data_IF_141934083543
#
_entry.id   IF_141934083543
#
_cell.length_a   1.000
_cell.length_b   1.000
_cell.length_c   1.000
_cell.angle_alpha   90.00
_cell.angle_beta   90.00
_cell.angle_gamma   90.00
#
_symmetry.space_group_name_H-M   'P 1'
#
loop_
_entity.id
_entity.type
_entity.pdbx_description
1 polymer ?
#
# COMPACT_ATOMS: atom_id res chain seq x y z
N UNK A 1 1.00 -1.25 -37.57
CA UNK A 1 1.62 -1.74 -38.32
C UNK A 1 3.18 -0.79 -38.39
N UNK A 2 4.01 -0.98 -37.85
CA UNK A 2 5.57 -0.83 -38.06
C UNK A 2 5.87 -1.43 -39.26
N UNK A 3 5.95 -2.55 -40.03
CA UNK A 3 6.40 -2.69 -41.11
C UNK A 3 5.96 -2.73 -42.49
N UNK A 4 4.61 -2.28 -42.56
CA UNK A 4 4.30 -2.51 -43.83
C UNK A 4 2.68 -1.99 -43.45
N UNK A 5 1.75 -1.79 -44.31
CA UNK A 5 0.25 -1.46 -44.64
C UNK A 5 -0.38 -2.46 -43.56
N UNK A 6 -1.56 -2.04 -43.22
CA UNK A 6 -2.30 -2.60 -42.15
C UNK A 6 -3.59 -1.86 -42.21
N UNK A 7 -4.74 -2.63 -41.15
CA UNK A 7 -5.91 -2.11 -41.42
C UNK A 7 -6.14 -2.21 -39.63
N UNK A 8 -6.18 -1.48 -39.21
CA UNK A 8 -6.90 -0.77 -38.04
C UNK A 8 -8.29 -0.86 -37.75
N UNK A 9 -9.15 -1.51 -36.55
CA UNK A 9 -10.29 -1.48 -36.66
C UNK A 9 -10.57 -0.59 -35.18
N UNK A 10 -11.16 0.23 -35.07
CA UNK A 10 -11.97 1.02 -34.05
C UNK A 10 -13.08 0.31 -33.58
N UNK A 11 -13.09 -0.30 -31.97
CA UNK A 11 -14.50 -0.98 -31.96
C UNK A 11 -14.85 -0.20 -30.78
N UNK A 12 -15.27 0.81 -31.22
CA UNK A 12 -15.98 2.52 -30.58
C UNK A 12 -16.84 2.99 -31.51
N UNK A 13 -18.07 3.80 -31.37
CA UNK A 13 -18.79 4.38 -32.14
C UNK A 13 -18.05 5.60 -32.68
N UNK A 14 -18.06 6.18 -33.78
CA UNK A 14 -17.45 7.38 -34.89
C UNK A 14 -17.84 8.65 -33.88
N UNK A 15 -19.41 9.01 -33.33
CA UNK A 15 -19.33 9.92 -32.34
C UNK A 15 -18.48 10.01 -31.56
N UNK A 16 -18.62 9.37 -30.55
CA UNK A 16 -17.48 8.96 -29.68
C UNK A 16 -15.70 9.11 -29.84
N UNK A 17 -15.20 9.08 -30.97
CA UNK A 17 -13.68 8.91 -31.07
C UNK A 17 -13.33 10.57 -31.32
N UNK A 18 -14.53 11.77 -31.44
CA UNK A 18 -14.08 12.94 -31.47
C UNK A 18 -13.59 13.58 -30.00
N UNK A 19 -13.92 12.83 -29.22
CA UNK A 19 -14.03 13.13 -27.57
C UNK A 19 -12.72 12.56 -27.17
N UNK A 20 -12.27 11.33 -27.49
CA UNK A 20 -10.41 10.98 -27.16
C UNK A 20 -9.99 11.75 -27.82
N UNK A 21 -8.53 11.67 -26.79
CA UNK A 21 -7.10 11.92 -26.95
C UNK A 21 -6.95 11.75 -28.20
N UNK A 22 -5.83 12.00 -29.08
CA UNK A 22 -5.51 11.87 -29.71
C UNK A 22 -4.03 11.04 -29.51
N UNK A 23 -3.74 10.68 -28.49
CA UNK A 23 -2.42 10.04 -28.07
C UNK A 23 -2.80 9.53 -26.36
N UNK A 24 -2.25 8.62 -26.01
CA UNK A 24 -2.00 8.17 -24.29
C UNK A 24 -1.28 9.33 -23.70
N UNK A 25 -1.45 10.01 -22.54
CA UNK A 25 -0.53 10.11 -21.64
C UNK A 25 0.89 9.25 -21.61
N UNK A 26 1.92 9.92 -21.44
CA UNK A 26 3.16 9.54 -21.15
C UNK A 26 3.17 8.93 -20.15
N UNK A 27 3.17 7.43 -19.73
CA UNK A 27 4.09 6.61 -18.91
C UNK A 27 4.30 7.16 -17.67
N UNK A 28 5.41 8.14 -17.66
CA UNK A 28 5.95 8.66 -16.64
C UNK A 28 5.07 9.66 -15.71
N UNK A 29 3.85 10.43 -16.50
CA UNK A 29 3.27 11.21 -15.90
C UNK A 29 2.05 10.26 -15.14
N UNK A 30 1.91 9.10 -15.58
CA UNK A 30 0.60 8.27 -15.31
C UNK A 30 1.00 7.14 -13.85
N UNK A 31 2.14 6.76 -13.93
CA UNK A 31 2.61 5.77 -13.25
C UNK A 31 2.78 5.90 -12.11
N UNK A 32 3.14 5.03 -11.24
CA UNK A 32 3.44 5.34 -9.87
C UNK A 32 4.95 5.41 -9.86
N UNK A 33 5.96 6.34 -9.64
CA UNK A 33 7.36 6.26 -9.78
C UNK A 33 8.18 5.96 -8.45
N UNK A 34 7.51 4.89 -7.30
CA UNK A 34 8.39 4.62 -6.70
C UNK A 34 9.16 3.26 -6.92
N UNK A 35 8.72 2.37 -8.11
CA UNK A 35 9.46 1.50 -8.24
C UNK A 35 11.07 2.11 -9.16
N UNK A 36 10.83 3.38 -9.78
CA UNK A 36 11.68 4.15 -10.41
C UNK A 36 12.46 4.89 -9.75
N UNK A 37 12.24 5.03 -8.39
CA UNK A 37 12.77 6.01 -7.39
C UNK A 37 13.71 4.99 -6.76
N UNK A 38 13.35 4.23 -6.28
CA UNK A 38 14.06 3.10 -5.40
C UNK A 38 15.13 2.45 -6.59
N UNK A 39 14.76 2.33 -7.63
CA UNK A 39 15.76 1.70 -8.71
C UNK A 39 16.65 2.36 -8.85
N UNK A 40 16.42 3.62 -9.25
CA UNK A 40 17.44 4.79 -9.18
C UNK A 40 18.35 4.99 -7.95
N UNK A 41 17.60 4.89 -6.68
CA UNK A 41 18.33 5.46 -5.81
C UNK A 41 19.19 4.11 -5.24
N UNK A 42 19.16 2.68 -5.93
CA UNK A 42 19.85 1.63 -5.94
C UNK A 42 21.22 1.50 -6.84
N UNK A 43 20.72 2.43 -7.86
CA UNK A 43 22.09 3.04 -9.07
C UNK A 43 23.00 3.68 -8.50
N UNK A 44 22.59 4.20 -7.51
CA UNK A 44 23.29 5.43 -6.90
C UNK A 44 22.76 7.08 -7.06
N UNK A 45 21.37 7.02 -8.42
CA UNK A 45 21.42 8.52 -8.90
C UNK A 45 20.19 9.05 -7.23
N UNK A 46 20.57 10.10 -6.63
CA UNK A 46 20.09 10.37 -5.38
C UNK A 46 18.80 11.16 -6.67
N UNK A 47 18.88 11.89 -7.77
CA UNK A 47 17.73 12.68 -8.27
C UNK A 47 17.34 12.12 -9.33
N UNK A 48 16.37 11.83 -9.79
CA UNK A 48 16.10 11.66 -11.40
C UNK A 48 15.90 12.97 -12.33
N UNK A 49 15.80 13.44 -12.10
CA UNK A 49 16.23 15.07 -12.73
C UNK A 49 17.63 15.01 -13.19
N UNK A 50 18.45 14.47 -13.09
CA UNK A 50 20.16 14.04 -12.88
C UNK A 50 20.08 13.47 -14.65
N UNK A 51 19.12 12.69 -15.02
CA UNK A 51 19.13 11.61 -16.13
C UNK A 51 18.04 12.28 -17.10
N UNK A 52 18.43 12.59 -18.65
CA UNK A 52 18.09 12.88 -19.66
C UNK A 52 16.47 11.94 -20.28
N UNK A 53 16.01 12.74 -19.80
CA UNK A 53 13.71 11.86 -20.30
C UNK A 53 13.97 12.57 -21.18
N UNK A 54 12.93 11.48 -21.87
CA UNK A 54 11.81 12.24 -23.05
C UNK A 54 10.66 13.11 -22.45
N UNK A 55 10.53 12.37 -21.32
CA UNK A 55 9.80 12.95 -20.70
C UNK A 55 9.77 13.12 -19.05
N UNK A 56 10.22 13.81 -19.05
CA UNK A 56 10.77 14.23 -17.01
C UNK A 56 9.75 13.90 -16.38
N UNK A 57 9.80 13.09 -15.38
CA UNK A 57 9.07 12.94 -14.42
C UNK A 57 8.33 14.25 -13.39
N UNK A 58 7.40 13.92 -13.44
CA UNK A 58 6.74 15.32 -12.73
C UNK A 58 7.37 15.10 -11.10
N UNK A 59 7.66 16.51 -10.75
CA UNK A 59 8.21 16.76 -8.99
C UNK A 59 7.51 16.22 -8.45
N UNK A 60 5.77 16.35 -8.05
CA UNK A 60 4.98 16.00 -7.01
C UNK A 60 4.97 14.60 -7.11
N UNK A 61 4.99 13.65 -8.33
CA UNK A 61 5.20 12.59 -8.67
C UNK A 61 6.39 11.67 -7.93
N UNK A 62 7.28 12.53 -8.21
CA UNK A 62 8.92 12.46 -7.36
C UNK A 62 8.50 12.04 -6.12
N UNK A 63 8.00 13.30 -5.43
CA UNK A 63 7.82 13.43 -3.71
C UNK A 63 7.05 12.56 -2.96
N UNK A 64 6.13 12.73 -4.17
CA UNK A 64 5.07 11.26 -3.32
C UNK A 64 6.11 9.74 -3.43
N UNK A 65 6.16 9.34 -3.95
CA UNK A 65 7.49 8.14 -4.07
C UNK A 65 8.13 7.73 -2.84
N UNK A 66 9.19 9.40 -3.04
CA UNK A 66 9.89 9.65 -1.59
C UNK A 66 9.32 9.79 -0.92
N UNK A 67 8.53 10.05 -0.53
CA UNK A 67 7.29 9.84 0.97
C UNK A 67 7.35 8.84 1.41
N UNK A 68 6.60 7.92 0.31
CA UNK A 68 6.43 6.54 0.14
C UNK A 68 7.54 5.68 0.91
N UNK A 69 8.33 5.69 0.17
CA UNK A 69 9.79 4.85 -0.02
C UNK A 69 10.55 4.97 1.34
N UNK A 70 10.10 6.39 1.60
CA UNK A 70 11.13 6.75 3.27
C UNK A 70 9.81 5.96 4.42
N UNK A 71 8.37 5.86 4.37
CA UNK A 71 7.73 5.39 5.24
C UNK A 71 7.95 3.95 5.83
N UNK A 72 8.71 2.71 4.13
CA UNK A 72 9.00 1.86 4.07
C UNK A 72 10.46 1.47 4.61
N UNK A 73 11.12 2.88 5.14
CA UNK A 73 12.21 2.79 5.69
C UNK A 73 13.22 2.28 4.62
N UNK A 74 12.81 2.35 3.00
CA UNK A 74 13.65 2.12 1.96
C UNK A 74 14.53 3.37 1.43
N UNK A 75 13.95 4.54 1.64
CA UNK A 75 15.12 5.91 1.44
C UNK A 75 15.64 6.20 2.89
N UNK A 76 17.02 6.64 3.35
CA UNK A 76 16.96 7.75 4.19
C UNK A 76 16.33 8.65 4.35
N UNK A 77 16.80 9.63 4.69
CA UNK A 77 16.01 11.54 4.97
C UNK A 77 17.11 12.02 4.02
N UNK A 78 17.71 11.92 3.42
CA UNK A 78 18.54 12.28 2.49
C UNK A 78 18.31 11.63 0.82
N UNK A 79 17.35 10.69 0.78
CA UNK A 79 17.36 10.24 0.05
C UNK A 79 17.74 9.26 -0.50
N UNK A 80 19.07 8.66 -0.39
CA UNK A 80 19.89 7.62 -0.19
C UNK A 80 18.93 6.18 0.24
N UNK A 81 18.73 4.82 -0.76
CA UNK A 81 18.81 3.75 -0.71
C UNK A 81 19.37 3.62 1.21
N UNK A 82 18.43 2.68 1.74
CA UNK A 82 19.43 1.75 2.73
C UNK A 82 19.28 0.32 2.88
N UNK A 83 19.68 -0.21 3.72
CA UNK A 83 19.72 -1.77 3.39
C UNK A 83 18.75 -2.30 3.72
N UNK A 84 17.43 -1.79 4.25
CA UNK A 84 16.57 -2.05 3.59
C UNK A 84 15.51 -1.94 2.55
N UNK A 85 15.93 -0.83 1.91
CA UNK A 85 15.51 -0.48 0.38
C UNK A 85 16.34 -1.42 -0.55
N UNK A 86 17.81 -1.52 -0.26
CA UNK A 86 18.88 -2.73 -1.12
C UNK A 86 17.84 -3.98 -1.23
N UNK A 87 17.40 -4.63 -0.04
CA UNK A 87 16.54 -5.92 0.08
C UNK A 87 15.29 -5.56 -0.77
N UNK A 88 14.79 -4.39 -0.62
CA UNK A 88 12.97 -4.42 -1.12
C UNK A 88 13.50 -4.33 -3.17
N UNK A 89 14.54 -3.59 -3.48
CA UNK A 89 14.97 -3.86 -4.86
C UNK A 89 15.18 -5.22 -4.82
N UNK A 90 15.37 -6.45 -4.52
CA UNK A 90 15.94 -7.16 -4.63
C UNK A 90 15.15 -8.20 -4.70
N UNK A 91 13.65 -8.16 -4.78
CA UNK A 91 12.34 -8.47 -4.82
C UNK A 91 11.63 -8.11 -6.26
N UNK A 92 10.97 -9.00 -7.01
CA UNK A 92 10.49 -8.92 -7.89
C UNK A 92 8.87 -8.55 -8.15
N UNK A 93 8.82 -7.23 -7.19
CA UNK A 93 7.55 -6.76 -7.12
C UNK A 93 7.55 -4.63 -6.75
N UNK A 94 6.53 -4.58 -6.86
CA UNK A 94 6.67 -2.91 -6.36
C UNK A 94 6.63 -2.65 -4.65
N UNK A 95 7.48 -1.51 -4.67
CA UNK A 95 7.86 -1.61 -3.00
C UNK A 95 7.33 -2.17 -1.94
N UNK A 96 5.71 -1.68 -2.42
CA UNK A 96 5.14 -1.85 -1.29
C UNK A 96 4.93 -3.43 -0.76
N UNK A 97 4.56 -4.04 -1.80
CA UNK A 97 4.80 -5.59 -2.14
C UNK A 97 5.83 -6.28 -1.75
N UNK A 98 6.95 -5.69 -1.98
CA UNK A 98 8.25 -6.39 -1.12
C UNK A 98 8.41 -5.78 -0.24
N UNK A 99 7.95 -4.87 0.83
CA UNK A 99 7.83 -4.52 2.09
C UNK A 99 6.92 -5.44 2.88
N UNK A 100 5.58 -5.83 2.26
CA UNK A 100 4.53 -6.68 2.94
C UNK A 100 5.12 -8.41 2.87
N UNK A 101 6.01 -8.43 1.88
CA UNK A 101 6.68 -9.74 2.11
C UNK A 101 7.94 -9.81 2.92
N UNK A 102 8.91 -8.84 2.55
CA UNK A 102 10.39 -9.23 3.22
C UNK A 102 10.00 -8.84 4.83
N UNK A 103 9.04 -7.95 5.56
CA UNK A 103 8.20 -7.91 7.02
C UNK A 103 7.85 -9.51 7.47
N UNK A 104 6.76 -10.27 6.04
CA UNK A 104 6.46 -11.94 6.69
C UNK A 104 7.35 -12.50 6.75
N UNK A 105 9.14 -12.65 5.71
CA UNK A 105 9.84 -13.50 5.66
C UNK A 105 10.67 -12.89 7.42
N UNK A 106 11.04 -11.68 7.66
CA UNK A 106 11.36 -11.43 8.95
C UNK A 106 10.57 -12.05 10.07
N UNK A 107 8.98 -12.52 10.14
CA UNK A 107 8.42 -13.05 11.34
C UNK A 107 8.21 -14.57 10.75
N UNK A 108 8.59 -15.03 10.24
CA UNK A 108 7.63 -16.82 9.91
C UNK A 108 6.92 -16.50 8.93
N UNK A 109 5.85 -15.87 8.10
CA UNK A 109 4.68 -15.15 7.47
C UNK A 109 5.10 -15.12 6.01
N UNK A 110 6.08 -15.42 5.22
CA UNK A 110 6.70 -15.29 4.15
C UNK A 110 5.39 -15.51 3.25
N UNK A 111 5.16 -16.66 3.40
CA UNK A 111 4.39 -17.33 2.26
C UNK A 111 2.72 -16.34 2.14
N UNK A 112 2.22 -16.44 3.69
CA UNK A 112 1.03 -15.65 3.59
C UNK A 112 1.25 -14.12 3.01
N UNK A 113 2.37 -13.38 3.90
CA UNK A 113 2.57 -12.15 2.76
C UNK A 113 2.28 -12.11 1.73
N UNK A 114 3.36 -13.47 0.79
CA UNK A 114 3.85 -13.19 -0.73
C UNK A 114 2.40 -13.69 -1.05
N UNK A 115 1.33 -13.86 -0.70
CA UNK A 115 -0.07 -14.88 -1.30
C UNK A 115 -0.78 -13.16 -1.37
N UNK A 116 -1.10 -12.96 -0.30
CA UNK A 116 -1.31 -11.03 0.16
C UNK A 116 -1.05 -10.20 -1.20
N UNK A 117 0.52 -10.39 -1.46
CA UNK A 117 0.59 -9.24 -2.20
C UNK A 117 0.19 -9.44 -3.84
N UNK A 118 0.69 -10.90 -4.33
CA UNK A 118 -0.65 -11.41 -5.70
C UNK A 118 -1.65 -11.07 -5.22
N UNK A 119 -2.31 -11.23 -4.32
CA UNK A 119 -3.96 -11.01 -4.57
C UNK A 119 -4.21 -9.73 -4.82
N UNK A 120 -3.47 -8.71 -4.60
CA UNK A 120 -3.56 -7.44 -5.14
C UNK A 120 -3.07 -7.23 -6.50
N UNK A 121 -2.29 -7.90 -6.91
CA UNK A 121 -1.69 -7.69 -8.39
C UNK A 121 -2.46 -8.15 -9.12
N UNK A 122 -2.80 -9.10 -8.77
CA UNK A 122 -3.49 -10.06 -9.85
C UNK A 122 -5.17 -10.15 -9.56
N UNK A 123 -5.86 -9.52 -10.49
CA UNK A 123 -7.82 -9.42 -10.16
C UNK A 123 -7.95 -10.37 -10.87
N UNK A 124 -8.92 -10.66 -9.96
CA UNK A 124 -9.80 -12.00 -9.92
C UNK A 124 -9.44 -13.12 -9.00
N UNK A 125 -8.15 -13.36 -8.13
CA UNK A 125 -7.74 -14.45 -7.71
C UNK A 125 -9.05 -14.66 -6.46
N UNK A 126 -9.48 -15.45 -5.84
CA UNK A 126 -10.08 -15.91 -5.13
C UNK A 126 -11.44 -15.47 -4.90
N UNK A 127 -12.04 -14.90 -6.34
CA UNK A 127 -13.14 -14.00 -6.75
C UNK A 127 -13.12 -13.04 -6.54
N UNK A 128 -14.92 -12.71 -6.30
CA UNK A 128 -15.03 -11.19 -6.13
C UNK A 128 -15.06 -10.92 -4.70
N UNK A 129 -15.18 -9.40 -4.48
CA UNK A 129 -15.55 -8.63 -3.18
C UNK A 129 -14.48 -7.98 -2.69
N UNK A 130 -14.77 -6.91 -1.52
CA UNK A 130 -13.71 -6.22 -1.20
C UNK A 130 -12.89 -6.70 -0.51
N UNK A 131 -13.44 -7.60 0.59
CA UNK A 131 -12.95 -8.49 1.74
C UNK A 131 -11.39 -9.68 1.13
N UNK A 132 -10.29 -8.85 1.68
CA UNK A 132 -8.97 -10.10 0.97
C UNK A 132 -8.78 -11.13 2.04
N UNK A 133 -9.27 -11.14 3.16
CA UNK A 133 -9.47 -12.48 4.18
C UNK A 133 -10.22 -13.73 3.32
N UNK A 134 -11.46 -13.13 2.93
CA UNK A 134 -12.37 -14.33 2.57
C UNK A 134 -12.12 -14.45 1.11
N UNK A 135 -11.54 -13.52 0.27
CA UNK A 135 -10.60 -13.84 -1.21
C UNK A 135 -9.38 -14.97 -0.55
N UNK A 136 -8.39 -14.27 0.15
CA UNK A 136 -7.15 -15.37 0.46
C UNK A 136 -7.97 -16.76 0.66
N UNK A 137 -8.72 -17.03 1.66
CA UNK A 137 -9.38 -18.31 1.68
C UNK A 137 -10.15 -19.16 0.88
N UNK A 138 -10.68 -18.29 -0.32
CA UNK A 138 -11.46 -18.92 -1.24
C UNK A 138 -10.00 -19.54 -2.52
N UNK A 139 -9.40 -18.58 -2.60
CA UNK A 139 -8.02 -18.92 -3.56
C UNK A 139 -7.30 -20.40 -2.45
N UNK A 140 -7.04 -19.86 -1.41
CA UNK A 140 -6.18 -21.13 -0.42
C UNK A 140 -6.48 -22.47 -1.09
N UNK A 141 -8.12 -22.60 -1.07
CA UNK A 141 -8.96 -23.66 -1.25
C UNK A 141 -9.52 -23.92 -2.86
N UNK A 142 -8.90 -23.23 -4.01
CA UNK A 142 -9.51 -23.59 -5.04
C UNK A 142 -8.49 -24.57 -5.56
N UNK A 143 -8.78 -25.62 -6.62
CA UNK A 143 -8.17 -26.46 -7.00
C UNK A 143 -7.47 -26.61 -8.24
N UNK A 144 -7.92 -24.64 -9.10
CA UNK A 144 -7.51 -24.83 -10.37
C UNK A 144 -6.33 -24.58 -11.11
N UNK A 145 -6.10 -25.00 -11.97
CA UNK A 145 -4.52 -25.22 -12.55
C UNK A 145 -3.65 -23.58 -12.28
N UNK A 146 -5.16 -22.45 -13.24
CA UNK A 146 -4.26 -20.77 -12.15
C UNK A 146 -4.13 -21.01 -10.58
N UNK A 147 -5.07 -21.35 -10.16
CA UNK A 147 -4.40 -21.16 -8.64
C UNK A 147 -3.11 -21.76 -8.29
N UNK A 148 -3.53 -22.50 -8.72
CA UNK A 148 -1.67 -23.67 -8.27
C UNK A 148 -0.87 -22.89 -9.09
N UNK A 149 -0.89 -22.56 -9.87
CA UNK A 149 0.51 -21.44 -10.97
C UNK A 149 0.60 -20.34 -9.91
N UNK A 150 -0.45 -19.50 -9.42
CA UNK A 150 0.05 -18.10 -8.91
C UNK A 150 0.23 -18.24 -7.21
N UNK A 151 -0.04 -19.77 -6.50
CA UNK A 151 0.32 -20.47 -5.41
C UNK A 151 1.82 -20.47 -5.73
N UNK A 152 2.23 -21.52 -6.79
CA UNK A 152 4.01 -21.48 -6.73
C UNK A 152 4.70 -19.68 -7.05
N UNK A 153 4.09 -19.36 -7.67
CA UNK A 153 4.73 -17.89 -7.73
C UNK A 153 4.81 -17.14 -6.55
N UNK A 154 3.70 -16.98 -5.75
CA UNK A 154 3.73 -16.78 -4.56
C UNK A 154 4.92 -17.46 -3.67
N UNK A 155 4.92 -18.40 -3.86
CA UNK A 155 5.88 -19.31 -3.41
C UNK A 155 7.58 -18.95 -3.55
N UNK A 156 7.65 -18.74 -4.93
CA UNK A 156 8.93 -18.26 -5.30
C UNK A 156 9.27 -16.64 -4.87
N UNK A 157 8.23 -15.86 -4.39
CA UNK A 157 8.49 -14.78 -3.78
C UNK A 157 8.82 -14.72 -2.30
N UNK A 158 8.34 -15.49 -1.74
CA UNK A 158 8.18 -15.68 -0.28
C UNK A 158 9.80 -16.39 0.03
N UNK A 159 10.24 -17.49 -0.94
CA UNK A 159 11.69 -18.01 -0.65
C UNK A 159 12.46 -17.36 -1.03
N UNK A 160 12.50 -16.46 -2.00
CA UNK A 160 13.45 -15.24 -2.36
C UNK A 160 13.74 -14.11 -1.11
N UNK A 161 12.65 -14.04 -0.14
CA UNK A 161 12.32 -13.00 1.09
C UNK A 161 12.88 -13.40 1.91
N UNK A 162 12.87 -14.99 2.25
CA UNK A 162 13.46 -15.36 3.56
C UNK A 162 15.07 -15.31 3.47
N UNK A 163 15.52 -15.59 2.16
CA UNK A 163 16.93 -15.57 1.59
C UNK A 163 17.16 -13.94 2.23
N UNK A 164 16.76 -13.40 1.71
CA UNK A 164 16.80 -11.85 2.21
C UNK A 164 16.77 -11.50 3.58
N UNK A 165 16.21 -12.26 4.57
CA UNK A 165 15.63 -11.46 5.72
C UNK A 165 16.69 -11.62 6.55
N UNK A 166 17.05 -10.80 7.78
CA UNK A 166 18.67 -10.87 8.35
C UNK A 166 18.25 -11.54 9.44
N UNK A 167 16.90 -11.65 9.99
CA UNK A 167 16.32 -12.66 11.14
C UNK A 167 15.20 -13.05 10.98
N UNK A 168 14.64 -14.39 11.14
CA UNK A 168 13.47 -14.50 11.37
C UNK A 168 13.23 -14.87 12.92
N UNK A 169 12.27 -14.32 13.12
CA UNK A 169 11.37 -14.39 14.47
C UNK A 169 10.56 -15.59 14.71
N UNK A 170 10.79 -16.12 15.98
CA UNK A 170 10.07 -17.81 15.76
C UNK A 170 9.30 -17.57 16.60
N UNK A 171 8.47 -16.52 16.94
CA UNK A 171 7.50 -16.16 17.67
C UNK A 171 6.18 -16.68 16.50
N UNK A 172 4.93 -15.96 17.40
CA UNK A 172 4.01 -16.12 16.71
C UNK A 172 3.50 -15.19 15.41
N UNK A 173 3.20 -15.49 14.58
CA UNK A 173 3.36 -14.92 13.27
C UNK A 173 1.86 -13.80 13.43
N UNK A 174 2.70 -12.81 12.61
CA UNK A 174 1.74 -11.77 12.55
C UNK A 174 0.08 -12.20 11.71
N UNK A 175 -0.92 -11.37 11.99
CA UNK A 175 -2.39 -11.50 11.06
C UNK A 175 -1.97 -11.24 9.46
N UNK A 176 -2.66 -11.73 9.03
CA UNK A 176 -3.06 -10.71 7.22
C UNK A 176 -2.90 -9.56 7.30
N UNK A 177 -3.70 -8.56 8.17
CA UNK A 177 -4.07 -7.50 8.20
C UNK A 177 -2.95 -6.82 8.44
N UNK A 178 -1.49 -7.18 9.62
CA UNK A 178 -0.67 -6.78 10.19
C UNK A 178 0.46 -7.18 8.76
N UNK A 179 0.40 -8.20 7.76
CA UNK A 179 1.70 -8.02 7.11
C UNK A 179 1.32 -6.91 5.74
N UNK A 180 -0.12 -6.58 5.68
CA UNK A 180 -0.83 -5.76 4.74
C UNK A 180 0.02 -4.50 5.16
N UNK A 181 -0.38 -4.23 6.16
CA UNK A 181 -0.15 -2.31 7.12
C UNK A 181 1.16 -2.63 6.98
N UNK A 182 2.15 -3.31 7.31
CA UNK A 182 3.42 -3.19 7.11
C UNK A 182 4.32 -2.75 5.97
N UNK A 183 3.92 -3.11 4.95
CA UNK A 183 4.11 -2.53 3.65
C UNK A 183 3.00 -1.40 2.98
N UNK A 184 2.31 -1.20 3.73
CA UNK A 184 1.30 -0.09 3.21
C UNK A 184 0.66 0.67 4.25
N UNK A 185 1.41 1.38 5.22
CA UNK A 185 1.00 2.11 6.78
C UNK A 185 0.61 3.59 6.36
N UNK A 186 0.42 3.83 4.88
CA UNK A 186 -0.14 4.72 4.86
C UNK A 186 -1.89 4.68 4.62
N UNK A 187 -2.15 3.55 3.54
CA UNK A 187 -2.97 2.85 3.57
C UNK A 187 -4.47 2.06 5.05
N UNK A 188 -3.51 2.30 6.37
CA UNK A 188 -3.80 1.90 7.38
C UNK A 188 -5.26 2.94 7.74
N UNK A 189 -6.32 2.70 7.68
CA UNK A 189 -7.67 3.74 8.14
C UNK A 189 -8.64 3.14 9.07
N UNK A 190 -8.90 4.28 9.46
CA UNK A 190 -9.86 4.31 10.47
C UNK A 190 -11.17 4.69 10.58
N UNK A 191 -12.26 4.10 10.95
CA UNK A 191 -14.00 4.66 10.37
C UNK A 191 -13.87 5.54 10.95
N UNK A 192 -14.89 6.56 9.97
CA UNK A 192 -15.25 7.55 10.67
C UNK A 192 -16.50 7.82 11.14
N UNK A 193 -17.21 7.20 10.79
CA UNK A 193 -18.78 7.39 11.12
C UNK A 193 -19.31 5.93 11.58
N UNK A 194 -20.52 5.71 11.74
CA UNK A 194 -21.48 4.67 12.41
C UNK A 194 -21.63 3.51 11.46
N UNK A 195 -22.17 4.33 10.08
CA UNK A 195 -22.64 3.15 9.01
C UNK A 195 -21.58 2.84 8.36
N UNK A 196 -19.99 3.20 8.32
CA UNK A 196 -18.56 2.23 7.88
C UNK A 196 -18.47 2.54 6.57
N UNK A 197 -19.37 3.69 6.26
CA UNK A 197 -18.64 4.47 4.77
C UNK A 197 -17.81 5.38 4.92
N UNK A 198 -17.56 6.05 5.68
CA UNK A 198 -16.58 7.08 5.55
C UNK A 198 -15.11 6.79 6.06
N UNK A 199 -13.71 6.48 5.34
CA UNK A 199 -12.51 6.28 6.11
C UNK A 199 -11.62 7.47 6.37
N UNK A 200 -10.74 7.14 6.68
CA UNK A 200 -9.57 8.40 7.00
C UNK A 200 -8.64 7.12 6.90
N UNK A 201 -7.59 7.34 5.96
CA UNK A 201 -6.19 6.69 6.16
C UNK A 201 -4.94 7.26 7.20
N UNK A 202 -4.35 7.11 7.33
CA UNK A 202 -2.61 7.18 8.35
C UNK A 202 -2.22 7.96 7.28
N UNK A 203 -2.25 8.14 5.80
CA UNK A 203 -1.73 9.20 5.11
C UNK A 203 -2.38 10.44 4.77
N UNK A 204 -3.42 10.93 5.55
CA UNK A 204 -4.45 11.49 5.50
C UNK A 204 -5.92 11.37 4.48
N UNK A 205 -5.92 10.50 3.53
CA UNK A 205 -6.58 10.31 1.99
C UNK A 205 -8.06 9.71 3.22
N UNK A 206 -9.35 10.23 2.40
CA UNK A 206 -10.20 10.37 2.75
C UNK A 206 -10.49 8.91 1.84
N UNK A 207 -11.05 7.98 2.12
CA UNK A 207 -12.16 6.83 1.56
C UNK A 207 -13.61 6.58 1.79
N UNK A 208 -14.58 5.92 0.53
CA UNK A 208 -15.53 4.99 0.84
C UNK A 208 -16.04 3.87 0.77
N UNK A 209 -16.40 3.42 1.44
CA UNK A 209 -17.03 1.73 1.35
C UNK A 209 -18.91 1.60 1.17
N UNK A 210 -18.90 0.60 0.50
CA UNK A 210 -20.21 0.23 0.72
C UNK A 210 -20.68 0.52 2.06
N UNK A 211 -21.78 0.68 3.08
CA UNK A 211 -22.03 0.37 4.18
C UNK A 211 -22.63 -1.19 4.13
N UNK A 212 -23.28 -1.91 3.30
CA UNK A 212 -23.14 -3.45 3.01
C UNK A 212 -21.74 -4.03 3.04
N UNK A 213 -20.93 -3.63 3.07
CA UNK A 213 -19.46 -4.67 3.10
C UNK A 213 -19.52 -5.13 4.42
N UNK A 214 -18.74 -6.40 4.45
CA UNK A 214 -18.96 -6.83 5.67
C UNK A 214 -17.47 -6.05 6.43
N UNK A 215 -16.77 -5.40 5.80
CA UNK A 215 -15.65 -4.22 6.12
C UNK A 215 -16.42 -3.35 6.98
N UNK A 216 -17.38 -2.98 6.68
CA UNK A 216 -18.02 -1.14 7.06
C UNK A 216 -18.40 -1.66 8.52
N UNK A 217 -18.39 -3.01 9.15
CA UNK A 217 -18.16 -2.98 10.72
C UNK A 217 -17.20 -2.77 11.97
N UNK A 218 -16.07 -2.86 10.64
CA UNK A 218 -14.64 -2.54 11.41
C UNK A 218 -14.13 -1.62 12.00
N UNK A 219 -13.31 -1.27 13.41
CA UNK A 219 -13.09 -0.13 13.58
C UNK A 219 -11.75 0.51 12.78
N UNK A 220 -11.08 -0.67 12.19
CA UNK A 220 -9.66 0.02 11.38
C UNK A 220 -9.64 -1.25 10.21
N UNK A 221 -9.23 -0.77 9.00
CA UNK A 221 -8.41 -1.65 8.29
C UNK A 221 -7.23 -1.04 7.57
N UNK A 222 -6.79 -2.07 6.79
CA UNK A 222 -5.88 -1.90 5.89
C UNK A 222 -6.24 -1.65 4.45
N UNK A 223 -6.65 -0.55 3.84
CA UNK A 223 -7.21 -0.52 2.42
C UNK A 223 -5.89 -1.01 1.21
N UNK A 224 -6.40 -1.82 0.76
CA UNK A 224 -5.47 -2.85 -0.20
C UNK A 224 -5.38 -2.22 -1.43
N UNK A 225 -6.65 -1.82 -2.11
CA UNK A 225 -6.96 -0.94 -3.84
C UNK A 225 -8.06 -0.07 -3.38
N UNK A 226 -7.95 0.84 -4.00
CA UNK A 226 -9.36 2.01 -4.15
C UNK A 226 -9.65 2.70 -5.76
N UNK A 227 -10.44 2.60 -6.12
CA UNK A 227 -11.20 3.33 -7.51
C UNK A 227 -11.61 4.90 -7.07
N UNK A 228 -11.24 6.01 -8.03
CA UNK A 228 -11.85 7.32 -8.11
C UNK A 228 -11.09 8.35 -7.73
N UNK A 229 -10.95 9.48 -7.40
CA UNK A 229 -10.58 10.62 -7.59
C UNK A 229 -9.94 10.75 -5.96
N UNK A 230 -8.76 11.56 -5.79
CA UNK A 230 -8.39 11.84 -4.73
C UNK A 230 -9.36 11.97 -3.29
N UNK A 231 -10.24 12.63 -3.43
CA UNK A 231 -11.38 12.63 -2.53
C UNK A 231 -12.35 11.88 -2.53
N UNK A 232 -13.01 10.83 -1.86
CA UNK A 232 -14.07 9.88 -1.95
C UNK A 232 -13.47 8.81 -2.96
N UNK A 233 -12.13 8.02 -2.95
CA UNK A 233 -11.79 6.95 -3.42
C UNK A 233 -12.86 5.48 -2.79
N UNK A 234 -13.89 4.92 -3.56
CA UNK A 234 -14.19 4.24 -3.51
C UNK A 234 -13.32 2.20 -3.19
N UNK A 235 -12.97 2.19 -1.55
CA UNK A 235 -12.24 0.75 -1.72
C UNK A 235 -12.69 -0.22 -2.58
N UNK A 236 -12.23 -0.66 -3.27
CA UNK A 236 -12.20 -2.35 -3.74
C UNK A 236 -11.72 -3.46 -3.12
N UNK A 237 -10.90 -3.03 -2.23
CA UNK A 237 -10.03 -4.39 -1.57
C UNK A 237 -9.71 -3.62 -0.33
N UNK A 238 -9.65 -4.51 0.66
CA UNK A 238 -8.95 -3.70 2.21
C UNK A 238 -9.03 -5.39 2.94
N UNK A 239 -8.25 -5.62 3.93
CA UNK A 239 -8.56 -6.36 5.09
C UNK A 239 -8.60 -5.44 6.57
N UNK A 240 -9.69 -5.95 7.37
CA UNK A 240 -10.14 -5.57 8.91
C UNK A 240 -9.06 -5.81 10.12
N UNK A 241 -8.52 -5.00 10.65
CA UNK A 241 -7.54 -5.11 11.75
C UNK A 241 -7.83 -4.22 12.71
N UNK A 242 -7.13 -5.19 13.71
CA UNK A 242 -7.76 -4.79 15.57
C UNK A 242 -6.43 -3.63 15.69
N UNK A 243 -6.94 -2.68 16.51
CA UNK A 243 -6.26 -1.76 17.00
C UNK A 243 -5.04 -2.23 17.97
N UNK A 244 -5.40 -3.24 18.61
CA UNK A 244 -4.51 -4.28 19.56
C UNK A 244 -3.11 -5.01 18.85
N UNK A 245 -3.66 -5.31 17.83
CA UNK A 245 -2.59 -5.98 17.07
C UNK A 245 -1.79 -4.90 16.41
N UNK A 246 -2.21 -3.96 15.95
CA UNK A 246 -1.46 -2.62 15.39
C UNK A 246 -0.24 -2.09 16.49
N UNK A 247 -0.36 -2.10 17.80
CA UNK A 247 -0.06 -1.79 18.91
C UNK A 247 1.01 -2.67 19.38
N UNK A 248 0.55 -3.84 19.26
CA UNK A 248 1.52 -5.35 19.19
C UNK A 248 2.74 -5.18 18.20
N UNK A 249 2.39 -5.07 16.61
CA UNK A 249 3.66 -5.57 15.64
C UNK A 249 4.09 -4.11 15.00
N UNK A 250 3.21 -2.85 15.05
CA UNK A 250 3.92 -1.64 14.50
C UNK A 250 3.80 -0.75 15.60
N UNK A 251 4.30 -1.01 16.69
CA UNK A 251 4.69 0.26 17.87
C UNK A 251 4.96 1.38 17.77
N UNK A 252 5.92 1.63 16.52
CA UNK A 252 7.38 2.47 16.09
C UNK A 252 6.28 3.55 15.38
N UNK A 253 5.25 2.98 14.93
CA UNK A 253 4.31 3.50 13.81
C UNK A 253 3.17 4.43 13.95
N UNK A 254 3.35 4.32 15.90
CA UNK A 254 2.07 5.03 16.89
C UNK A 254 3.39 5.86 17.92
N UNK A 255 2.71 7.68 17.32
CA UNK A 255 3.61 8.41 17.83
C UNK A 255 2.57 9.12 18.77
N UNK A 256 3.30 9.72 20.53
CA UNK A 256 2.86 10.21 20.96
C UNK A 256 2.71 11.80 21.21
N UNK A 257 1.98 12.42 20.97
CA UNK A 257 2.34 14.11 20.89
C UNK A 257 1.53 14.35 22.32
N UNK A 258 2.72 15.44 22.98
CA UNK A 258 1.78 16.60 23.41
C UNK A 258 1.07 17.83 22.57
N UNK A 259 -0.33 17.99 22.51
CA UNK A 259 -0.86 18.82 22.44
C UNK A 259 -1.51 19.86 23.33
N UNK A 260 -1.24 20.89 23.35
CA UNK A 260 -1.67 22.35 24.17
C UNK A 260 -3.04 22.69 23.24
N UNK A 261 -4.24 22.72 23.83
CA UNK A 261 -5.15 23.88 23.51
C UNK A 261 -5.97 24.83 24.83
N UNK A 262 -6.21 25.37 24.22
CA UNK A 262 -7.40 26.22 25.01
C UNK A 262 -8.33 25.88 25.06
N UNK A 263 -8.43 25.88 26.37
CA UNK A 263 -10.29 25.64 26.52
C UNK A 263 -10.74 26.91 27.75
N UNK A 264 -11.83 27.64 27.33
CA UNK A 264 -11.80 28.43 28.14
C UNK A 264 -10.75 29.70 28.19
N UNK A 265 -10.36 30.01 29.60
CA UNK A 265 -9.17 30.91 29.85
C UNK A 265 -7.99 29.84 30.77
N UNK A 266 -7.89 28.56 30.62
CA UNK A 266 -6.70 27.53 30.84
C UNK A 266 -6.25 26.72 29.62
N UNK A 267 -5.02 26.62 29.76
CA UNK A 267 -4.30 25.37 28.85
C UNK A 267 -4.35 24.22 29.31
N UNK A 268 -5.02 23.61 28.37
CA UNK A 268 -4.85 22.11 28.83
C UNK A 268 -3.83 21.13 28.16
N UNK A 269 -3.02 20.76 28.89
CA UNK A 269 -1.67 20.37 28.30
C UNK A 269 -2.54 18.37 27.83
N UNK A 270 -2.73 17.99 26.56
CA UNK A 270 -3.07 17.03 26.18
C UNK A 270 -2.52 15.84 25.25
N UNK A 271 -2.22 14.38 25.54
CA UNK A 271 -1.44 13.45 24.67
C UNK A 271 -2.17 12.46 23.83
N UNK A 272 -1.89 13.21 22.92
CA UNK A 272 -2.50 12.29 21.64
C UNK A 272 -1.50 11.07 21.33
N UNK A 273 -2.35 10.02 21.31
CA UNK A 273 -1.56 8.86 20.65
C UNK A 273 -1.99 9.20 18.87
N UNK A 274 -1.41 8.70 17.57
CA UNK A 274 -1.43 9.49 16.62
C UNK A 274 -1.00 8.40 15.91
N UNK A 275 -1.50 7.88 14.85
CA UNK A 275 -0.68 6.97 13.45
C UNK A 275 -0.73 7.75 12.35
N UNK A 276 -0.23 8.82 11.53
CA UNK A 276 -0.44 9.49 11.10
C UNK A 276 -1.14 10.69 10.84
N UNK A 277 -2.24 11.12 10.18
CA UNK A 277 -3.51 11.25 10.45
C UNK A 277 -4.50 11.20 11.43
N UNK A 278 -4.21 10.20 11.96
CA UNK A 278 -5.23 9.26 12.56
C UNK A 278 -5.56 9.34 14.06
N UNK A 279 -6.23 10.02 14.92
CA UNK A 279 -5.83 9.91 16.50
C UNK A 279 -6.84 8.99 16.89
N UNK A 280 -6.08 8.05 17.81
CA UNK A 280 -6.37 7.01 18.01
C UNK A 280 -6.84 7.08 19.35
N UNK A 281 -5.82 7.63 20.41
CA UNK A 281 -6.73 8.22 21.54
C UNK A 281 -6.10 9.50 22.24
N UNK A 282 -6.77 10.23 22.77
CA UNK A 282 -6.39 11.68 23.47
C UNK A 282 -7.46 11.71 24.86
N UNK A 283 -6.31 12.24 25.71
CA UNK A 283 -6.45 12.37 27.16
C UNK A 283 -5.86 13.17 27.72
N UNK A 284 -6.27 13.48 29.16
CA UNK A 284 -5.26 14.36 29.74
C UNK A 284 -3.64 13.95 29.71
N UNK A 285 -2.78 14.97 29.71
CA UNK A 285 -1.14 14.55 30.36
C UNK A 285 -0.88 14.55 31.50
N UNK A 286 -0.66 13.20 31.68
CA UNK A 286 -0.36 12.95 33.51
C UNK A 286 0.62 13.73 33.64
N UNK A 287 1.36 14.75 33.25
CA UNK A 287 2.78 15.60 33.66
C UNK A 287 2.74 15.14 34.93
#
# INVERSE_FOLDING_TARGET
>A
ARQGPGVAFRLWEEAGHAGRPAYDPPEMVTADLAPLVLALAQWGSGDPADLAWLDPPPEASVGAARQMLAALDALDETGRITPRGSKLAQLPLDPQGAATVLFGAEHGAAEQAARLALLLQERGLGGRGEDMEARLSRWNADRGRRADASRKLAGRWAKRATGLASRVSTGNAPPPAILLAAGRPEFIAKRRDASGEQWLAAGGRGFVLDPTSPLARAAFMVVGDAQGQAKGARITSGIALEEIELERWLPDRIERRQVLRWTGDRVEALLERRLGAITLARGPDPA
#
